data_IF_375326446257
#
_entry.id   IF_375326446257
#
_cell.length_a   1.000
_cell.length_b   1.000
_cell.length_c   1.000
_cell.angle_alpha   90.00
_cell.angle_beta   90.00
_cell.angle_gamma   90.00
#
_symmetry.space_group_name_H-M   'P 1'
#
loop_
_entity.id
_entity.type
_entity.pdbx_description
1 polymer ?
#
# COMPACT_ATOMS: atom_id res chain seq x y z
N UNK A 1 8.39 14.28 -2.46
CA UNK A 1 7.67 13.79 -3.54
C UNK A 1 8.04 12.93 -4.80
N UNK A 2 7.34 12.09 -5.42
CA UNK A 2 7.49 11.62 -6.49
C UNK A 2 6.37 11.13 -7.54
N UNK A 3 6.72 11.27 -8.52
CA UNK A 3 5.58 11.28 -9.93
C UNK A 3 5.28 9.95 -10.07
N UNK A 4 4.31 9.13 -10.18
CA UNK A 4 4.25 7.69 -10.42
C UNK A 4 4.88 7.73 -11.60
N UNK A 5 4.75 8.13 -12.68
CA UNK A 5 5.17 8.05 -14.15
C UNK A 5 6.92 7.39 -13.92
N UNK A 6 7.60 8.69 -13.11
CA UNK A 6 9.25 8.80 -13.00
C UNK A 6 9.34 7.23 -11.99
N UNK A 7 8.06 6.92 -11.88
CA UNK A 7 8.61 5.09 -11.00
C UNK A 7 8.59 4.37 -11.91
N UNK A 8 7.65 4.85 -12.87
CA UNK A 8 7.15 2.89 -13.61
C UNK A 8 8.64 2.73 -15.14
N UNK A 9 8.94 3.79 -15.34
CA UNK A 9 10.42 3.90 -15.89
C UNK A 9 11.80 2.90 -15.25
N UNK A 10 11.49 2.52 -14.16
CA UNK A 10 12.55 1.87 -13.41
C UNK A 10 11.79 0.20 -13.30
N UNK A 11 12.74 -0.66 -12.60
CA UNK A 11 11.63 -1.75 -12.41
C UNK A 11 10.95 -1.52 -11.43
N UNK A 12 9.87 -2.09 -11.40
CA UNK A 12 8.78 -2.05 -10.68
C UNK A 12 8.47 -3.54 -9.64
N UNK A 13 8.54 -3.64 -8.26
CA UNK A 13 8.10 -4.98 -7.60
C UNK A 13 7.28 -4.53 -7.32
N UNK A 14 6.26 -5.79 -7.35
CA UNK A 14 4.71 -5.46 -6.56
C UNK A 14 4.40 -7.15 -6.65
N UNK A 15 3.16 -7.40 -4.93
CA UNK A 15 2.61 -8.30 -4.71
C UNK A 15 1.76 -9.40 -5.56
N UNK A 16 1.72 -10.54 -5.34
CA UNK A 16 1.36 -11.54 -6.45
C UNK A 16 -0.08 -11.34 -6.26
N UNK A 17 -1.08 -12.08 -7.53
CA UNK A 17 -1.94 -12.06 -7.56
C UNK A 17 -2.89 -12.75 -6.00
N UNK A 18 -3.96 -12.37 -5.89
CA UNK A 18 -4.73 -12.33 -4.98
C UNK A 18 -4.37 -11.41 -4.06
N UNK A 19 -3.55 -10.63 -3.81
CA UNK A 19 -3.53 -9.36 -3.38
C UNK A 19 -4.44 -8.32 -3.23
N UNK A 20 -5.26 -7.83 -2.39
CA UNK A 20 -5.85 -6.29 -3.06
C UNK A 20 -5.06 -5.22 -3.06
N UNK A 21 -3.78 -5.34 -2.02
CA UNK A 21 -3.11 -3.78 -2.29
C UNK A 21 -2.21 -4.04 -4.07
N UNK A 22 -1.95 -5.07 -4.23
CA UNK A 22 -1.43 -5.48 -5.94
C UNK A 22 -2.37 -4.51 -6.82
N UNK A 23 -3.98 -4.93 -6.67
CA UNK A 23 -4.98 -4.03 -7.46
C UNK A 23 -4.88 -2.86 -7.03
N UNK A 24 -4.59 -2.25 -6.13
CA UNK A 24 -4.21 -0.87 -5.99
C UNK A 24 -3.50 -0.39 -6.80
N UNK A 25 -2.36 -1.08 -6.52
CA UNK A 25 -0.79 -0.58 -7.19
C UNK A 25 -1.91 -0.59 -8.64
N UNK A 26 -2.00 -1.39 -9.16
CA UNK A 26 -2.09 -0.99 -10.55
C UNK A 26 -2.66 0.15 -10.98
N UNK A 27 -4.25 0.24 -10.45
CA UNK A 27 -5.49 1.05 -10.31
C UNK A 27 -4.48 2.57 -10.10
N UNK A 28 -3.39 2.72 -8.93
CA UNK A 28 -2.82 4.08 -9.08
C UNK A 28 -1.70 4.21 -10.09
N UNK A 29 -1.30 3.46 -10.60
CA UNK A 29 -0.21 3.57 -11.53
C UNK A 29 -0.72 3.61 -13.15
N UNK A 30 -1.79 3.86 -12.87
CA UNK A 30 -3.09 3.17 -14.43
C UNK A 30 -2.19 1.85 -15.41
N UNK A 31 -1.86 0.87 -14.19
CA UNK A 31 -0.95 -0.08 -15.32
C UNK A 31 -1.99 -1.35 -15.87
N UNK A 32 -2.08 -2.21 -16.89
CA UNK A 32 -2.78 -3.18 -16.94
C UNK A 32 -1.76 -4.48 -16.79
N UNK A 33 -2.22 -5.54 -16.86
CA UNK A 33 -1.70 -6.65 -16.79
C UNK A 33 -0.32 -7.25 -18.26
N UNK A 34 -0.89 -5.83 -19.07
CA UNK A 34 -0.93 -6.56 -20.33
C UNK A 34 1.14 -5.11 -20.35
N UNK A 35 0.38 -4.09 -19.78
CA UNK A 35 1.18 -2.83 -19.69
C UNK A 35 2.77 -3.61 -18.82
N UNK A 36 2.31 -3.93 -17.59
CA UNK A 36 3.18 -5.07 -16.56
C UNK A 36 3.67 -5.98 -16.86
N UNK A 37 3.26 -7.10 -17.65
CA UNK A 37 4.09 -7.83 -18.87
C UNK A 37 5.30 -7.65 -19.62
N UNK A 38 5.05 -6.50 -19.96
CA UNK A 38 5.93 -5.74 -20.91
C UNK A 38 7.26 -5.01 -20.11
N UNK A 39 7.53 -4.85 -18.77
CA UNK A 39 8.17 -4.26 -18.18
C UNK A 39 9.18 -5.37 -18.20
N UNK A 40 10.40 -4.75 -18.37
CA UNK A 40 11.83 -5.83 -18.36
C UNK A 40 11.85 -6.66 -16.94
N UNK A 41 10.81 -6.18 -16.15
CA UNK A 41 11.24 -7.72 -15.36
C UNK A 41 10.20 -7.45 -13.70
N UNK A 42 9.37 -8.92 -14.30
CA UNK A 42 8.26 -8.93 -13.65
C UNK A 42 8.18 -9.77 -12.58
N UNK A 43 9.03 -9.51 -11.54
CA UNK A 43 8.68 -10.42 -10.09
C UNK A 43 7.92 -9.74 -9.50
N UNK A 44 7.31 -11.46 -9.16
CA UNK A 44 5.84 -10.90 -8.03
C UNK A 44 6.05 -11.54 -6.85
N UNK A 45 5.71 -11.10 -5.07
CA UNK A 45 6.13 -11.62 -4.25
C UNK A 45 4.70 -11.62 -3.34
N UNK A 46 4.64 -12.37 -2.56
CA UNK A 46 3.47 -12.30 -1.72
C UNK A 46 4.04 -11.43 -0.21
N UNK A 47 4.93 -11.21 0.28
CA UNK A 47 5.31 -10.16 1.22
C UNK A 47 5.47 -8.91 0.72
N UNK A 48 5.24 -8.04 0.84
CA UNK A 48 5.64 -6.85 0.86
C UNK A 48 7.49 -6.26 1.68
N UNK A 49 7.83 -7.21 2.53
CA UNK A 49 9.09 -6.57 3.13
C UNK A 49 9.92 -7.63 1.69
N UNK A 50 9.79 -8.61 1.81
CA UNK A 50 10.59 -9.47 0.28
C UNK A 50 10.75 -7.93 -0.73
N UNK A 51 9.61 -7.92 -0.75
CA UNK A 51 9.54 -6.71 -1.95
C UNK A 51 10.88 -5.44 -1.54
N UNK A 52 10.66 -4.81 -0.30
CA UNK A 52 11.15 -3.70 0.56
C UNK A 52 13.08 -4.65 0.34
N UNK A 53 13.13 -6.04 0.82
CA UNK A 53 14.69 -6.57 0.30
C UNK A 53 15.32 -6.56 -1.09
N UNK A 54 14.31 -6.65 -1.72
CA UNK A 54 14.25 -6.54 -3.61
C UNK A 54 15.31 -5.68 -4.09
N UNK A 55 14.28 -4.41 -3.41
CA UNK A 55 14.92 -2.92 -3.55
C UNK A 55 15.77 -2.84 -3.22
N UNK A 56 16.47 -2.94 -2.05
CA UNK A 56 17.63 -2.40 -1.37
C UNK A 56 18.30 -3.86 -2.36
N UNK A 57 18.62 -4.48 -2.62
CA UNK A 57 19.48 -5.35 -3.34
C UNK A 57 19.54 -5.13 -4.77
N UNK A 58 18.42 -5.71 -5.66
CA UNK A 58 18.53 -5.35 -6.91
C UNK A 58 18.27 -4.05 -7.56
N UNK A 59 18.08 -2.78 -6.62
CA UNK A 59 17.41 -1.78 -7.25
C UNK A 59 15.74 -1.63 -7.71
N UNK A 60 15.19 -0.53 -8.12
CA UNK A 60 14.17 -0.58 -8.95
C UNK A 60 12.55 0.35 -7.62
N UNK A 61 12.07 -0.27 -7.67
CA UNK A 61 10.69 0.78 -6.58
C UNK A 61 9.41 -0.34 -6.65
N UNK A 62 9.12 -0.27 -5.15
CA UNK A 62 7.96 -0.58 -5.11
C UNK A 62 6.95 0.33 -4.24
N UNK A 63 5.72 -0.11 -3.98
CA UNK A 63 5.19 0.84 -3.32
C UNK A 63 4.48 -0.29 -1.93
N UNK A 64 4.48 1.23 -0.96
CA UNK A 64 4.28 0.35 0.46
C UNK A 64 3.15 1.39 0.77
N UNK A 65 2.20 0.44 2.02
CA UNK A 65 1.30 0.89 2.77
C UNK A 65 2.23 2.39 4.34
N UNK A 66 1.73 3.27 4.49
CA UNK A 66 2.73 3.92 5.35
C UNK A 66 2.37 3.32 6.66
N UNK A 67 1.79 2.25 6.82
CA UNK A 67 1.72 1.75 8.07
C UNK A 67 2.97 0.48 8.00
N UNK A 68 3.01 0.25 6.80
CA UNK A 68 5.12 -0.44 6.65
C UNK A 68 5.93 0.62 6.73
N UNK A 69 6.24 1.73 7.24
CA UNK A 69 7.10 2.08 8.02
C UNK A 69 7.72 2.13 8.75
N UNK A 70 6.46 1.62 10.39
CA UNK A 70 7.23 1.04 11.17
C UNK A 70 8.20 0.29 11.21
N UNK A 71 8.34 -0.72 9.98
CA UNK A 71 9.44 -2.01 10.08
C UNK A 71 10.42 -1.61 9.00
N UNK A 72 10.64 -0.58 8.68
CA UNK A 72 11.59 -0.28 8.02
C UNK A 72 12.78 0.49 8.51
N UNK A 73 14.02 0.76 8.65
CA UNK A 73 15.26 1.07 8.42
C UNK A 73 15.44 2.14 8.28
N UNK A 74 16.48 2.42 9.07
CA UNK A 74 16.64 4.16 9.32
C UNK A 74 17.70 4.24 7.40
N UNK A 75 18.62 3.53 7.21
CA UNK A 75 19.33 3.55 5.67
C UNK A 75 18.16 3.36 5.02
N UNK A 76 16.72 2.96 4.68
CA UNK A 76 15.57 2.66 4.04
C UNK A 76 15.07 4.08 3.73
N UNK A 77 14.68 4.54 4.87
CA UNK A 77 13.68 5.67 5.36
C UNK A 77 14.37 7.15 4.37
N UNK A 78 15.33 6.80 3.64
CA UNK A 78 16.25 8.01 2.95
C UNK A 78 15.60 7.68 1.65
N UNK A 79 15.62 6.41 1.39
CA UNK A 79 14.68 6.29 -0.13
C UNK A 79 13.44 6.47 -0.43
N UNK A 80 12.68 6.59 1.01
CA UNK A 80 11.20 6.46 0.84
C UNK A 80 10.73 8.33 0.16
N UNK A 81 9.93 8.08 -0.80
CA UNK A 81 9.16 8.82 -1.61
C UNK A 81 7.71 8.99 -1.25
N UNK A 82 6.97 9.92 -0.97
CA UNK A 82 5.57 10.03 -0.77
C UNK A 82 4.80 10.26 -2.47
N UNK A 83 4.32 9.49 -2.45
CA UNK A 83 3.21 9.52 -3.85
C UNK A 83 2.80 11.14 -4.16
N UNK A 84 3.33 11.91 -4.64
CA UNK A 84 3.16 13.49 -5.05
C UNK A 84 1.77 14.79 -5.42
N UNK A 85 0.79 13.99 -6.43
CA UNK A 85 0.27 14.55 -6.99
C UNK A 85 -1.44 14.41 -5.96
N UNK A 86 -1.84 13.20 -5.69
CA UNK A 86 -2.57 12.96 -5.43
C UNK A 86 -2.46 12.06 -3.90
N UNK A 87 -3.33 12.22 -2.88
CA UNK A 87 -2.76 11.70 -1.60
C UNK A 87 -3.55 11.02 -1.55
N UNK A 88 -2.92 9.17 -2.19
CA UNK A 88 -3.99 7.88 -2.18
C UNK A 88 -3.86 7.51 -0.77
N UNK A 89 -5.08 7.12 -0.66
CA UNK A 89 -6.00 6.12 0.41
C UNK A 89 -6.28 5.26 -0.03
N UNK A 90 -6.40 4.14 1.30
CA UNK A 90 -6.60 2.81 1.35
C UNK A 90 -7.84 2.86 2.34
N UNK A 91 -8.98 2.42 1.95
CA UNK A 91 -9.95 2.27 2.93
C UNK A 91 -9.72 0.76 3.29
N UNK A 92 -9.72 0.46 4.41
CA UNK A 92 -10.09 -0.60 5.54
C UNK A 92 -11.44 -0.73 6.00
N UNK A 93 -12.16 -1.75 6.09
CA UNK A 93 -13.43 -1.63 6.38
C UNK A 93 -13.67 -2.96 6.96
N UNK A 94 -14.94 -3.06 8.31
CA UNK A 94 -15.36 -3.86 8.97
C UNK A 94 -16.60 -4.90 8.35
N UNK A 95 -16.49 -6.13 7.83
CA UNK A 95 -18.05 -6.45 7.15
C UNK A 95 -18.23 -7.26 8.22
N UNK A 96 -19.93 -6.96 8.27
CA UNK A 96 -20.24 -7.92 9.22
C UNK A 96 -21.23 -8.70 8.41
N UNK A 97 -21.78 -9.82 8.64
CA UNK A 97 -22.79 -10.74 8.20
C UNK A 97 -24.13 -10.46 8.81
N UNK A 98 -24.28 -10.17 9.64
CA UNK A 98 -25.91 -9.33 10.72
C UNK A 98 -25.09 -8.50 11.74
N UNK A 99 -26.38 -7.67 12.13
CA UNK A 99 -26.26 -6.63 13.32
C UNK A 99 -26.57 -7.87 14.33
N UNK A 100 -26.31 -8.13 15.37
CA UNK A 100 -26.70 -8.98 16.40
C UNK A 100 -25.65 -9.05 17.99
N UNK A 101 -25.90 -10.32 18.54
CA UNK A 101 -25.27 -10.37 19.87
C UNK A 101 -23.79 -10.24 19.99
N UNK A 102 -23.01 -9.81 18.99
CA UNK A 102 -21.55 -9.67 18.97
C UNK A 102 -21.02 -8.38 18.93
N UNK A 103 -22.06 -7.36 18.38
CA UNK A 103 -21.83 -6.08 18.18
C UNK A 103 -21.31 -5.04 18.79
N UNK A 104 -21.28 -5.39 20.03
CA UNK A 104 -20.32 -4.69 21.44
C UNK A 104 -18.80 -5.23 20.87
N UNK A 105 -18.57 -6.32 20.69
CA UNK A 105 -17.14 -6.91 20.67
C UNK A 105 -16.67 -6.23 19.60
N UNK A 106 -17.56 -6.35 18.54
CA UNK A 106 -16.81 -5.97 16.85
C UNK A 106 -16.55 -4.41 16.87
N UNK A 107 -17.46 -3.52 17.72
CA UNK A 107 -17.65 -2.21 17.97
C UNK A 107 -15.93 -1.98 19.10
N UNK A 108 -15.73 -2.80 20.40
CA UNK A 108 -14.67 -2.22 21.14
C UNK A 108 -13.21 -3.12 20.29
N UNK A 109 -13.67 -4.17 19.67
CA UNK A 109 -12.28 -4.42 18.62
C UNK A 109 -11.67 -3.45 17.20
N UNK A 110 -12.76 -2.90 16.75
CA UNK A 110 -12.91 -1.72 16.07
C UNK A 110 -12.03 -0.35 17.08
N UNK A 111 -12.71 -0.22 18.03
CA UNK A 111 -11.97 1.28 19.03
C UNK A 111 -11.03 0.76 19.25
N UNK A 112 -10.86 -0.32 19.17
CA UNK A 112 -8.62 -0.78 20.00
C UNK A 112 -8.08 -0.54 18.72
N UNK A 113 -8.33 -1.19 17.40
CA UNK A 113 -7.57 -0.72 16.28
C UNK A 113 -7.77 0.62 16.24
N UNK A 114 -8.69 1.39 15.86
CA UNK A 114 -8.71 3.37 15.72
C UNK A 114 -7.72 3.39 16.94
N UNK A 115 -7.57 3.31 17.81
CA UNK A 115 -6.62 3.86 19.15
C UNK A 115 -5.14 3.47 18.95
N UNK A 116 -4.94 2.06 18.23
CA UNK A 116 -3.70 1.94 17.86
C UNK A 116 -2.99 2.71 16.77
N UNK A 117 -3.72 3.40 16.06
CA UNK A 117 -3.15 3.80 14.43
C UNK A 117 -2.43 4.98 14.50
N UNK A 118 -1.08 5.22 14.47
CA UNK A 118 -0.40 6.52 13.97
C UNK A 118 -1.49 7.87 13.74
N UNK A 119 -1.47 8.71 14.65
CA UNK A 119 -2.00 10.57 14.27
C UNK A 119 -1.83 10.85 12.87
N UNK A 120 -0.72 10.49 12.04
CA UNK A 120 -0.67 10.91 10.52
C UNK A 120 -1.70 10.25 9.80
N UNK A 121 -1.77 8.36 10.39
CA UNK A 121 -3.18 8.12 9.06
C UNK A 121 -4.45 8.82 9.86
N UNK A 122 -5.03 8.95 11.03
CA UNK A 122 -5.98 9.29 11.57
C UNK A 122 -6.39 10.87 10.99
N UNK A 123 -5.31 11.62 10.79
CA UNK A 123 -5.50 13.21 10.31
C UNK A 123 -5.30 13.38 8.70
N UNK A 124 -5.04 12.40 7.73
CA UNK A 124 -5.16 12.04 6.42
C UNK A 124 -6.62 11.21 5.73
N UNK A 125 -7.11 11.47 6.45
CA UNK A 125 -8.39 9.82 6.25
C UNK A 125 -9.48 11.09 5.09
N UNK A 126 -9.34 12.29 5.73
CA UNK A 126 -9.76 13.35 4.87
C UNK A 126 -9.25 13.93 4.14
N UNK A 127 -7.83 14.02 3.81
CA UNK A 127 -7.75 14.48 2.83
C UNK A 127 -6.80 14.00 1.32
N UNK A 128 -7.50 12.83 1.49
CA UNK A 128 -6.86 11.98 -0.15
C UNK A 128 -8.19 11.39 -1.25
N UNK A 129 -7.74 10.63 -1.95
CA UNK A 129 -9.02 10.13 -2.80
C UNK A 129 -8.49 8.45 -2.46
N UNK A 130 -9.75 7.33 -2.16
CA UNK A 130 -9.94 6.03 -2.02
C UNK A 130 -9.59 5.56 -3.23
N UNK A 131 -8.26 4.72 -3.53
CA UNK A 131 -8.09 3.98 -4.68
C UNK A 131 -8.60 2.52 -4.40
N UNK A 132 -9.38 2.63 -5.54
CA UNK A 132 -10.26 1.19 -5.75
C UNK A 132 -9.93 -0.09 -5.48
N UNK A 133 -10.53 -1.27 -5.63
CA UNK A 133 -9.44 -2.50 -5.87
C UNK A 133 -9.90 -3.15 -6.87
#
# INVERSE_FOLDING_TARGET
RIELDKMLSKKLWILSEGNCFRNQTFNLCSLNQTKYKNLEFNYESGSIETLMRLVDKEGGSTIIPELALDVITEEQIDRVKFIGSTNPLREISTITRRKGLKESMINAMRDSIVKSLPKSVLDNKDNGEVVAI
#
